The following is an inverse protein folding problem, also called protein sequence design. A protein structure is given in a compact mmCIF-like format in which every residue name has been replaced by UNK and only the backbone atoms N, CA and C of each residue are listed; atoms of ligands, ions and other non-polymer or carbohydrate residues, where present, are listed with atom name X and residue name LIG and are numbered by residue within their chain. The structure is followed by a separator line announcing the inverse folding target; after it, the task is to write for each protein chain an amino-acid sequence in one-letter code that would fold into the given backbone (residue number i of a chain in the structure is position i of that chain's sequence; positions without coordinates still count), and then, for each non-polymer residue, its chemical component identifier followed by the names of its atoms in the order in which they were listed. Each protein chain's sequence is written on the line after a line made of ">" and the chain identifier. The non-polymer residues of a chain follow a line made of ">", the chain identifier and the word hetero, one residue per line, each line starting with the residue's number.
data_IF_230005541055
#
_entry.id   IF_230005541055
#
_cell.length_a   1.000
_cell.length_b   1.000
_cell.length_c   1.000
_cell.angle_alpha   90.00
_cell.angle_beta   90.00
_cell.angle_gamma   90.00
#
_symmetry.space_group_name_H-M   'P 1'
#
loop_
_entity.id
_entity.type
_entity.pdbx_description
1 polymer ?
#
# COMPACT_ATOMS: atom_id res chain seq x y z
N UNK A 1 -2.78 1.56 -35.77
CA UNK A 1 -1.82 2.30 -35.89
C UNK A 1 -2.01 3.88 -34.91
N UNK A 2 -2.19 4.47 -33.95
CA UNK A 2 -2.63 5.62 -33.27
C UNK A 2 -1.85 5.35 -32.42
N UNK A 3 -1.64 4.85 -31.75
CA UNK A 3 -1.19 4.15 -30.19
C UNK A 3 0.31 4.84 -30.24
N UNK A 4 0.80 4.49 -31.42
CA UNK A 4 2.05 4.88 -31.13
C UNK A 4 2.80 6.07 -30.89
N UNK A 5 1.74 6.49 -32.00
CA UNK A 5 1.81 8.53 -31.95
C UNK A 5 1.87 9.12 -30.89
N UNK A 6 0.73 8.63 -29.77
CA UNK A 6 0.44 9.37 -28.60
C UNK A 6 1.65 9.00 -27.52
N UNK A 7 2.22 8.11 -27.58
CA UNK A 7 3.17 7.88 -26.14
C UNK A 7 4.49 7.92 -27.04
N UNK A 8 5.25 7.84 -28.39
CA UNK A 8 6.59 8.16 -28.52
C UNK A 8 6.99 6.71 -28.23
N UNK A 9 6.58 5.54 -27.74
CA UNK A 9 7.09 3.89 -27.63
C UNK A 9 6.39 3.42 -26.87
N UNK A 10 5.71 1.61 -26.88
CA UNK A 10 5.39 1.11 -26.50
C UNK A 10 5.93 0.90 -24.91
N UNK A 11 6.75 1.39 -24.21
CA UNK A 11 7.13 1.49 -22.57
C UNK A 11 6.45 2.66 -22.26
N UNK A 12 6.41 3.94 -23.20
CA UNK A 12 5.05 5.23 -22.62
C UNK A 12 4.10 4.52 -22.49
N UNK A 13 3.68 4.21 -23.77
CA UNK A 13 2.81 3.55 -23.47
C UNK A 13 1.60 2.91 -22.12
N UNK A 14 2.79 2.05 -22.17
CA UNK A 14 2.81 0.97 -20.21
C UNK A 14 2.95 1.98 -19.07
N UNK A 15 3.76 3.08 -19.74
CA UNK A 15 3.85 4.17 -18.19
C UNK A 15 2.59 4.54 -18.33
N UNK A 16 2.31 5.53 -19.25
CA UNK A 16 0.91 5.96 -19.16
C UNK A 16 -0.22 5.33 -18.63
N UNK A 17 -0.38 4.27 -19.21
CA UNK A 17 -1.45 3.66 -18.75
C UNK A 17 -1.58 3.00 -17.28
N UNK A 18 -0.17 2.82 -16.97
CA UNK A 18 -0.09 2.57 -15.13
C UNK A 18 -0.33 4.08 -14.66
N UNK A 19 0.34 4.96 -15.03
CA UNK A 19 0.11 6.09 -14.42
C UNK A 19 -1.00 6.83 -14.05
N UNK A 20 -2.37 6.47 -15.50
CA UNK A 20 -3.36 7.23 -15.28
C UNK A 20 -4.57 6.30 -14.61
N UNK A 21 -3.95 5.14 -14.05
CA UNK A 21 -4.44 4.38 -13.28
C UNK A 21 -4.32 3.50 -11.86
N UNK A 22 -2.96 4.89 -11.58
CA UNK A 22 -2.52 4.43 -10.26
C UNK A 22 -3.49 4.96 -8.91
N UNK A 23 -3.76 3.90 -8.71
CA UNK A 23 -4.07 4.52 -7.03
C UNK A 23 -3.64 5.28 -6.34
N UNK A 24 -2.29 4.87 -6.11
CA UNK A 24 -1.16 5.84 -5.63
C UNK A 24 -1.34 6.94 -5.08
N UNK A 25 -1.48 7.70 -6.86
CA UNK A 25 -1.60 8.90 -6.96
C UNK A 25 -2.33 10.29 -6.39
N UNK A 26 -3.80 9.98 -6.01
CA UNK A 26 -5.02 10.49 -5.49
C UNK A 26 -4.78 10.38 -3.84
N UNK A 27 -4.20 8.94 -3.50
CA UNK A 27 -3.90 8.62 -2.41
C UNK A 27 -2.30 9.47 -1.39
N UNK A 28 -1.60 9.68 -2.47
CA UNK A 28 -0.47 10.37 -2.24
C UNK A 28 -0.62 12.01 -1.91
N UNK A 29 -1.09 12.55 -3.02
CA UNK A 29 -1.28 13.59 -3.47
C UNK A 29 -2.53 14.32 -2.08
N UNK A 30 -3.34 13.60 -1.78
CA UNK A 30 -4.53 13.96 -0.49
C UNK A 30 -3.11 14.19 0.46
N UNK A 31 -2.11 13.22 0.41
CA UNK A 31 -1.31 13.21 1.86
C UNK A 31 0.11 14.38 1.57
N UNK A 32 0.37 15.18 0.75
CA UNK A 32 1.16 15.92 0.15
C UNK A 32 0.38 17.27 0.58
N UNK A 33 -1.05 18.03 0.50
CA UNK A 33 -1.39 19.16 0.74
C UNK A 33 -0.87 19.48 2.18
N UNK A 34 0.05 20.32 2.25
CA UNK A 34 0.31 21.27 3.51
C UNK A 34 -0.32 21.44 4.99
N UNK A 35 -1.25 20.54 5.17
CA UNK A 35 -1.90 20.46 6.49
C UNK A 35 -0.68 19.74 7.12
N UNK A 36 0.29 20.02 8.08
CA UNK A 36 0.69 19.22 9.50
C UNK A 36 -0.06 18.91 10.07
N UNK A 37 0.02 16.61 9.93
CA UNK A 37 -0.79 16.04 10.28
C UNK A 37 -0.07 15.83 12.10
N UNK A 38 -1.04 16.25 12.66
CA UNK A 38 -0.33 16.04 14.15
C UNK A 38 0.30 13.93 14.62
N UNK A 39 1.61 14.18 15.69
CA UNK A 39 1.81 12.67 15.38
C UNK A 39 1.00 11.68 16.33
N UNK A 40 -0.25 12.17 16.28
CA UNK A 40 -1.06 11.25 17.07
C UNK A 40 -2.03 10.89 16.02
N UNK A 41 -2.35 11.78 14.67
CA UNK A 41 -3.39 11.52 13.78
C UNK A 41 -2.50 10.63 13.08
N UNK A 42 -1.26 10.68 12.75
CA UNK A 42 -0.64 9.74 12.05
C UNK A 42 -1.05 8.04 12.14
N UNK A 43 -0.97 7.31 13.12
CA UNK A 43 -1.28 5.95 13.06
C UNK A 43 -2.63 5.56 12.55
N UNK A 44 -3.75 6.75 12.24
CA UNK A 44 -5.46 6.43 12.01
C UNK A 44 -5.18 6.61 10.55
N UNK A 45 -3.93 7.97 9.88
CA UNK A 45 -3.89 8.31 8.68
C UNK A 45 -3.55 7.08 8.14
N UNK A 46 -2.19 6.59 8.21
CA UNK A 46 -1.98 5.38 7.90
C UNK A 46 -2.56 4.12 7.97
N UNK A 47 -3.71 4.00 9.07
CA UNK A 47 -4.50 3.05 8.59
C UNK A 47 -5.53 3.21 7.63
N UNK A 48 -6.23 4.49 7.59
CA UNK A 48 -6.74 4.87 6.07
C UNK A 48 -6.22 3.92 5.27
N UNK A 49 -4.86 4.57 4.66
CA UNK A 49 -4.35 4.58 3.59
C UNK A 49 -3.99 2.92 3.25
N UNK A 50 -3.69 2.41 4.18
CA UNK A 50 -3.89 0.89 4.04
C UNK A 50 -4.90 0.09 4.07
N UNK A 51 -6.12 0.62 4.85
CA UNK A 51 -7.79 0.03 4.50
C UNK A 51 -8.22 0.90 2.80
N UNK A 52 -8.04 1.85 2.64
CA UNK A 52 -8.39 2.13 0.82
C UNK A 52 -7.32 1.49 -0.38
N UNK A 53 -6.06 1.23 0.21
CA UNK A 53 -5.21 0.50 -0.37
C UNK A 53 -5.85 -0.91 -0.35
N UNK A 54 -6.17 -1.50 0.52
CA UNK A 54 -6.80 -3.12 0.38
C UNK A 54 -8.41 -3.08 -0.89
N UNK A 55 -9.04 -2.17 -0.11
CA UNK A 55 -10.65 -1.86 -1.02
C UNK A 55 -9.96 -1.45 -2.67
N UNK A 56 -8.74 -0.86 -2.95
CA UNK A 56 -9.26 -0.31 -4.31
C UNK A 56 -8.27 -1.89 -4.81
N UNK A 57 -7.46 -2.25 -4.26
CA UNK A 57 -6.49 -3.83 -4.72
C UNK A 57 -7.68 -4.77 -4.88
N UNK A 58 -8.55 -5.04 -3.77
CA UNK A 58 -10.05 -5.77 -4.13
C UNK A 58 -10.75 -5.94 -5.17
N UNK A 59 -11.10 -4.66 -5.53
CA UNK A 59 -12.10 -4.08 -6.26
C UNK A 59 -11.48 -3.54 -7.70
N UNK A 60 -10.16 -3.85 -7.75
CA UNK A 60 -10.02 -3.46 -9.56
C UNK A 60 -8.81 -4.61 -9.60
N UNK A 61 -9.59 -5.65 -10.58
CA UNK A 61 -8.77 -6.83 -11.11
C UNK A 61 -7.65 -6.30 -12.30
N UNK A 62 -7.93 -5.39 -12.31
CA UNK A 62 -6.44 -4.76 -13.40
C UNK A 62 -5.44 -4.45 -12.91
N UNK A 63 -5.45 -3.68 -11.55
CA UNK A 63 -4.76 -3.51 -10.42
C UNK A 63 -3.91 -4.46 -9.75
N UNK A 64 -4.29 -5.90 -9.61
CA UNK A 64 -4.11 -7.24 -9.11
C UNK A 64 -3.17 -7.69 -10.16
N UNK A 65 -3.10 -7.90 -12.11
CA UNK A 65 -2.57 -8.24 -12.88
C UNK A 65 -1.31 -7.16 -12.95
N UNK A 66 -1.34 -6.10 -12.69
CA UNK A 66 -0.20 -5.28 -12.60
C UNK A 66 0.79 -5.38 -11.70
N UNK A 67 -0.04 -5.52 -10.31
CA UNK A 67 1.14 -5.70 -9.24
C UNK A 67 1.75 -7.25 -9.82
N UNK A 68 0.99 -7.95 -9.82
CA UNK A 68 1.12 -9.49 -10.28
C UNK A 68 2.88 -9.60 -11.22
N UNK A 69 2.45 -8.87 -11.88
CA UNK A 69 3.69 -8.35 -12.91
C UNK A 69 4.61 -7.80 -12.57
N UNK A 70 4.42 -6.94 -11.70
CA UNK A 70 6.16 -6.63 -11.18
C UNK A 70 6.38 -7.38 -10.10
N UNK A 71 5.97 -8.24 -9.59
CA UNK A 71 6.52 -9.51 -8.60
C UNK A 71 6.85 -10.48 -9.49
N UNK A 72 6.46 -10.88 -10.24
CA UNK A 72 6.79 -12.29 -11.56
C UNK A 72 8.05 -12.49 -11.95
N UNK A 73 8.66 -11.13 -13.06
CA UNK A 73 9.74 -10.70 -13.35
C UNK A 73 10.51 -9.15 -13.44
N UNK A 74 11.70 -9.59 -13.60
CA UNK A 74 12.41 -8.22 -13.68
C UNK A 74 12.03 -7.54 -14.70
N UNK A 75 11.48 -6.11 -14.50
CA UNK A 75 11.14 -5.28 -15.42
C UNK A 75 11.87 -4.04 -15.54
N UNK A 76 12.35 -3.14 -16.35
CA UNK A 76 13.27 -1.55 -16.25
C UNK A 76 11.85 -0.91 -15.59
N UNK A 77 11.00 -0.62 -16.40
CA UNK A 77 9.68 -0.32 -16.61
C UNK A 77 8.94 -0.30 -15.29
N UNK A 78 8.38 -1.43 -14.99
CA UNK A 78 7.96 -1.85 -13.39
C UNK A 78 8.92 -1.49 -12.59
N UNK A 79 10.03 -1.75 -12.49
CA UNK A 79 10.94 -1.29 -11.29
C UNK A 79 10.94 0.45 -11.01
N UNK A 80 10.78 1.20 -12.45
CA UNK A 80 11.05 2.49 -12.33
C UNK A 80 9.33 3.28 -11.63
N UNK A 81 8.51 2.43 -12.19
CA UNK A 81 7.02 2.52 -11.74
C UNK A 81 7.09 2.23 -9.97
N UNK A 82 7.52 1.25 -9.49
CA UNK A 82 7.42 0.86 -8.14
C UNK A 82 8.59 2.17 -7.13
N UNK A 83 9.85 2.24 -8.01
CA UNK A 83 10.47 3.39 -7.51
C UNK A 83 10.21 4.81 -7.53
N UNK A 84 9.37 5.23 -8.04
CA UNK A 84 8.54 6.70 -8.42
C UNK A 84 7.60 6.46 -7.12
N UNK A 85 6.45 5.18 -6.79
CA UNK A 85 5.86 4.95 -5.67
C UNK A 85 6.33 5.20 -4.52
N UNK A 86 7.34 4.40 -4.09
CA UNK A 86 8.28 4.72 -2.91
C UNK A 86 8.53 5.89 -2.71
N UNK A 87 9.13 6.62 -3.77
CA UNK A 87 9.41 8.03 -3.44
C UNK A 87 8.25 9.01 -3.18
N UNK A 88 7.27 8.69 -3.41
CA UNK A 88 5.89 9.60 -3.47
C UNK A 88 5.71 9.22 -1.74
N UNK A 89 5.85 7.85 -1.44
CA UNK A 89 5.21 7.53 0.01
C UNK A 89 6.30 7.95 1.01
N UNK A 90 7.65 7.91 0.43
CA UNK A 90 8.50 8.48 1.97
C UNK A 90 8.17 9.76 2.38
N UNK A 91 7.67 10.47 1.86
CA UNK A 91 7.50 11.98 2.77
C UNK A 91 6.69 11.55 4.23
N UNK A 92 5.14 11.04 3.82
CA UNK A 92 4.42 10.08 4.96
C UNK A 92 5.37 9.08 6.07
N UNK A 93 5.94 8.41 5.39
CA UNK A 93 6.68 7.21 5.92
C UNK A 93 7.69 8.26 7.11
N UNK A 94 8.56 8.99 6.67
CA UNK A 94 9.58 10.04 7.01
C UNK A 94 8.75 10.72 8.83
N UNK A 95 7.72 10.81 8.61
CA UNK A 95 6.98 11.44 9.76
C UNK A 95 6.70 10.55 10.42
N UNK A 96 6.53 9.32 10.23
CA UNK A 96 6.53 8.39 11.47
C UNK A 96 8.82 8.18 11.89
N UNK A 97 9.07 7.60 11.18
CA UNK A 97 10.59 7.76 12.10
C UNK A 97 10.77 8.53 12.87
N UNK A 98 9.96 9.63 13.57
CA UNK A 98 10.26 10.22 15.01
C UNK A 98 9.89 9.48 15.83
N UNK A 99 8.76 8.73 15.69
CA UNK A 99 8.20 8.28 16.58
C UNK A 99 8.67 6.92 16.93
N UNK A 100 9.19 6.59 16.43
CA UNK A 100 10.20 5.32 16.35
C UNK A 100 11.71 5.06 16.64
N UNK A 101 12.34 6.30 16.64
CA UNK A 101 13.43 6.49 16.91
C UNK A 101 13.91 6.46 18.36
N UNK A 102 15.33 5.77 18.47
CA UNK A 102 15.36 4.29 19.74
C UNK A 102 14.73 3.56 19.87
N UNK A 103 13.54 3.24 19.55
CA UNK A 103 12.80 2.12 19.56
C UNK A 103 13.43 0.91 18.74
N UNK A 104 12.83 -0.42 19.52
CA UNK A 104 13.90 -1.75 18.64
C UNK A 104 12.84 -1.97 17.36
N UNK A 105 11.96 -1.58 17.26
CA UNK A 105 10.46 -1.36 16.37
C UNK A 105 11.04 -0.91 14.91
N UNK A 106 11.24 -1.75 13.58
CA UNK A 106 11.84 -1.07 12.19
C UNK A 106 10.10 -1.14 11.66
N UNK A 107 9.49 0.24 11.67
CA UNK A 107 7.62 0.79 11.70
C UNK A 107 7.87 0.17 9.90
N UNK A 108 8.43 0.46 9.07
CA UNK A 108 9.05 0.75 7.82
C UNK A 108 8.53 -0.98 7.18
N UNK A 109 9.72 -1.45 7.75
CA UNK A 109 9.40 -3.01 7.65
C UNK A 109 7.67 -3.88 7.82
N UNK A 110 7.18 -3.10 9.07
CA UNK A 110 6.04 -3.41 9.44
C UNK A 110 5.12 -3.00 8.30
N UNK A 111 4.91 -2.40 7.55
CA UNK A 111 4.03 -1.77 6.77
C UNK A 111 4.11 -2.33 5.70
N UNK A 112 6.06 -2.73 5.33
CA UNK A 112 6.25 -3.57 4.04
C UNK A 112 5.82 -5.16 4.41
N UNK A 113 5.62 -5.96 5.26
CA UNK A 113 4.91 -7.00 5.48
C UNK A 113 3.33 -7.36 5.28
N UNK A 114 2.74 -6.00 5.67
CA UNK A 114 1.23 -5.98 6.01
C UNK A 114 0.88 -5.22 4.12
N UNK A 115 1.64 -4.53 3.58
CA UNK A 115 1.02 -4.40 2.55
C UNK A 115 1.48 -5.89 1.49
N UNK A 116 2.72 -6.65 1.19
CA UNK A 116 2.71 -8.23 1.16
C UNK A 116 1.34 -9.03 1.78
N UNK A 117 1.19 -9.07 2.89
CA UNK A 117 -0.49 -9.65 3.40
C UNK A 117 -1.30 -9.27 2.62
N UNK A 118 -1.74 -8.20 2.41
CA UNK A 118 -2.80 -7.59 1.61
C UNK A 118 -2.94 -8.27 0.10
N UNK A 119 -1.66 -7.68 -0.54
CA UNK A 119 -1.83 -8.57 -2.08
C UNK A 119 -2.06 -9.89 -2.17
N UNK A 120 -1.36 -10.96 -1.16
CA UNK A 120 -1.22 -12.20 -0.77
C UNK A 120 -2.80 -12.63 -0.74
N UNK A 121 -3.55 -11.94 0.06
CA UNK A 121 -4.94 -12.49 0.70
C UNK A 121 -5.59 -11.95 -0.17
N UNK A 122 -5.48 -10.93 -1.21
CA UNK A 122 -6.56 -10.55 -2.06
C UNK A 122 -6.23 -11.31 -3.67
N UNK A 123 -5.00 -11.89 -4.08
CA UNK A 123 -4.85 -12.56 -5.05
C UNK A 123 -5.11 -13.88 -4.58
N UNK A 124 -5.39 -14.95 -3.53
CA UNK A 124 -5.58 -15.51 -3.15
C UNK A 124 -6.77 -16.06 -3.50
N UNK A 125 -8.05 -14.81 -2.44
CA UNK A 125 -9.20 -15.20 -2.69
C UNK A 125 -9.51 -14.79 -4.15
N UNK A 126 -9.26 -14.24 -4.96
CA UNK A 126 -9.54 -13.88 -6.39
C UNK A 126 -9.27 -15.23 -7.37
N UNK A 127 -7.82 -16.05 -7.00
CA UNK A 127 -7.67 -17.09 -7.93
C UNK A 127 -8.06 -18.59 -7.23
N UNK A 128 -8.08 -18.53 -6.00
CA UNK A 128 -7.98 -19.87 -5.40
C UNK A 128 -9.35 -20.02 -4.47
N UNK A 129 -10.43 -18.85 -4.36
CA UNK A 129 -11.59 -18.91 -3.38
C UNK A 129 -11.16 -19.73 -2.23
N UNK A 130 -10.53 -20.01 -1.64
CA UNK A 130 -10.15 -20.68 -0.40
C UNK A 130 -10.07 -19.58 0.44
N UNK A 131 -10.20 -19.94 2.02
CA UNK A 131 -9.65 -19.79 3.40
C UNK A 131 -8.07 -19.48 3.54
N UNK A 132 -7.76 -18.30 4.17
CA UNK A 132 -6.57 -18.17 4.72
C UNK A 132 -6.95 -17.87 5.99
N UNK A 133 -6.20 -18.60 6.71
CA UNK A 133 -6.39 -18.93 8.20
C UNK A 133 -7.59 -18.56 9.01
N UNK A 134 -8.84 -19.20 7.93
CA UNK A 134 -9.96 -18.97 8.25
C UNK A 134 -10.60 -17.77 7.62
N UNK A 135 -9.88 -16.89 6.65
CA UNK A 135 -11.01 -15.57 6.40
C UNK A 135 -11.16 -16.12 4.88
N UNK A 136 -12.50 -15.84 4.44
CA UNK A 136 -12.55 -15.84 2.92
C UNK A 136 -12.72 -13.80 2.40
N UNK A 137 -11.94 -13.40 2.11
CA UNK A 137 -12.05 -11.70 2.06
C UNK A 137 -13.65 -12.00 0.83
N UNK A 138 -14.27 -12.74 -0.16
CA UNK A 138 -15.11 -12.68 -0.83
C UNK A 138 -16.56 -12.87 -0.05
N UNK A 139 -16.65 -12.92 1.30
CA UNK A 139 -17.47 -12.63 2.00
C UNK A 139 -17.47 -11.46 2.66
N UNK A 140 -18.12 -10.43 2.89
CA UNK A 140 -18.27 -9.15 3.96
C UNK A 140 -18.08 -8.92 4.87
N UNK A 141 -18.64 -9.75 5.63
CA UNK A 141 -17.86 -10.03 7.01
C UNK A 141 -16.39 -9.68 7.27
N UNK A 142 -15.80 -10.72 6.51
CA UNK A 142 -14.64 -11.47 6.39
C UNK A 142 -13.69 -10.19 5.81
N UNK A 143 -14.22 -9.56 5.20
CA UNK A 143 -13.18 -8.38 4.65
C UNK A 143 -13.22 -7.13 5.47
N UNK A 144 -14.57 -7.32 6.02
CA UNK A 144 -14.86 -5.85 7.45
C UNK A 144 -13.25 -6.66 8.47
N UNK A 145 -13.37 -7.25 8.92
CA UNK A 145 -12.47 -8.77 10.03
C UNK A 145 -11.17 -8.12 9.37
N UNK A 146 -10.58 -8.25 8.53
CA UNK A 146 -9.30 -7.77 7.72
C UNK A 146 -9.00 -6.28 8.06
N UNK A 147 -10.01 -5.42 7.55
CA UNK A 147 -9.90 -3.87 7.10
C UNK A 147 -9.51 -4.09 8.93
N UNK A 148 -10.37 -3.96 9.72
CA UNK A 148 -10.40 -3.79 11.28
C UNK A 148 -8.58 -4.17 11.37
N UNK A 149 -8.22 -5.32 11.13
CA UNK A 149 -7.20 -6.58 11.70
C UNK A 149 -6.04 -5.15 11.11
N UNK A 150 -6.18 -4.60 10.34
CA UNK A 150 -5.18 -3.63 9.26
C UNK A 150 -4.71 -2.32 10.68
N UNK A 151 -6.11 -1.95 11.04
CA UNK A 151 -5.80 -0.69 11.62
C UNK A 151 -5.08 -1.14 13.25
N UNK A 152 -5.58 -2.26 13.78
CA UNK A 152 -5.27 -3.30 14.96
C UNK A 152 -4.37 -3.40 14.63
N UNK A 153 -3.09 -3.99 13.74
CA UNK A 153 -1.74 -3.92 13.71
C UNK A 153 -1.19 -2.73 13.86
N UNK A 154 -1.66 -1.41 13.14
CA UNK A 154 -0.81 -0.06 12.81
C UNK A 154 -0.99 0.71 14.19
N UNK A 155 -2.19 0.01 14.98
CA UNK A 155 -2.54 0.80 16.13
C UNK A 155 -1.09 0.26 17.45
N UNK A 156 -1.29 -1.13 17.59
CA UNK A 156 -0.07 -1.85 18.41
C UNK A 156 0.74 -1.47 18.10
N UNK A 157 1.60 -1.68 16.68
CA UNK A 157 2.62 -1.27 16.43
C UNK A 157 3.62 0.16 16.98
N UNK A 158 2.37 0.85 16.52
CA UNK A 158 2.40 2.50 17.08
C UNK A 158 2.79 2.47 18.23
N UNK A 159 1.72 2.01 19.35
CA UNK A 159 1.78 2.44 20.87
C UNK A 159 3.41 1.78 21.34
N UNK A 160 3.69 0.47 21.13
CA UNK A 160 4.72 -0.56 21.08
C UNK A 160 5.66 0.32 20.74
N UNK A 161 5.98 1.36 20.10
CA UNK A 161 7.04 2.56 19.85
C UNK A 161 7.45 3.22 20.76
N UNK A 162 6.21 3.91 21.23
CA UNK A 162 6.32 5.19 22.02
C UNK A 162 6.67 4.80 23.14
N UNK A 163 6.06 3.47 23.88
CA UNK A 163 6.55 2.34 25.26
C UNK A 163 7.79 2.89 25.62
N UNK A 164 8.52 2.53 24.94
CA UNK A 164 9.97 2.42 25.04
C UNK A 164 10.90 4.01 25.39
N UNK A 165 10.09 4.96 25.22
CA UNK A 165 10.95 6.35 25.70
C UNK A 165 10.73 6.59 27.71
N UNK A 166 9.88 5.90 28.08
CA UNK A 166 10.05 6.10 29.58
C UNK A 166 10.85 5.27 30.28
N UNK A 167 12.07 5.37 29.87
CA UNK A 167 13.36 5.17 31.19
C UNK A 167 14.44 5.86 31.13
#
# INVERSE_FOLDING_TARGET
>A
MMIYWYFNSYNNLVKTYINGRDFWRPVLDRSGSDEQLDEQELPDYISDIFQEQFNAFFNDPELQKMILWQVSEPNPLLREISDERESQADPIIKLTDAHFDGSNINFRAVLALMLGGIYYVVWHASTNRSKICGIDINDERDREALQKAIRQVIEAVWNAGGSTQEV
#
